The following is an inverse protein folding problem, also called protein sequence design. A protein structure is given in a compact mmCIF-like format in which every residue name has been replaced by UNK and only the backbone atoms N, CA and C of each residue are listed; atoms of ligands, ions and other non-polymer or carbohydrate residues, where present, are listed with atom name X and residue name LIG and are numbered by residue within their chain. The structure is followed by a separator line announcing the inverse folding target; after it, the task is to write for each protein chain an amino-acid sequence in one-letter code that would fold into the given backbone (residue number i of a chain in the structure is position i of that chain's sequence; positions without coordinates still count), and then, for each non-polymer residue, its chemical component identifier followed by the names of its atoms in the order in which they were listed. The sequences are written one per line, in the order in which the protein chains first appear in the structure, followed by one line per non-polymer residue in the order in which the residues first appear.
data_IF_195521264623
#
_entry.id   IF_195521264623
#
_cell.length_a   1.000
_cell.length_b   1.000
_cell.length_c   1.000
_cell.angle_alpha   90.00
_cell.angle_beta   90.00
_cell.angle_gamma   90.00
#
_symmetry.space_group_name_H-M   'P 1'
#
loop_
_entity.id
_entity.type
_entity.pdbx_description
1 polymer ?
#
# COMPACT_ATOMS: atom_id res chain seq x y z
N UNK A 1 -10.34 -5.83 -25.82
CA UNK A 1 -9.72 -7.16 -24.88
C UNK A 1 -9.17 -6.91 -23.63
N UNK A 2 -8.92 -5.46 -23.23
CA UNK A 2 -8.57 -5.38 -22.03
C UNK A 2 -9.46 -6.06 -20.24
N UNK A 3 -10.40 -6.69 -20.76
CA UNK A 3 -11.18 -7.06 -20.04
C UNK A 3 -10.68 -8.15 -19.31
N UNK A 4 -10.00 -9.09 -20.16
CA UNK A 4 -9.94 -10.06 -19.92
C UNK A 4 -8.83 -10.10 -19.11
N UNK A 5 -7.70 -9.31 -19.37
CA UNK A 5 -6.86 -9.23 -18.84
C UNK A 5 -7.12 -8.30 -16.63
N UNK A 6 -8.21 -7.58 -16.94
CA UNK A 6 -8.51 -6.48 -15.88
C UNK A 6 -9.86 -7.39 -15.04
N UNK A 7 -10.36 -8.22 -15.22
CA UNK A 7 -11.03 -8.61 -14.75
C UNK A 7 -11.21 -9.53 -13.40
N UNK A 8 -9.78 -10.26 -13.15
CA UNK A 8 -9.43 -10.58 -11.91
C UNK A 8 -9.18 -9.71 -10.96
N UNK A 9 -8.28 -8.82 -11.17
CA UNK A 9 -8.17 -7.21 -10.58
C UNK A 9 -9.53 -6.69 -10.30
N UNK A 10 -10.33 -6.51 -11.20
CA UNK A 10 -11.53 -5.74 -10.81
C UNK A 10 -12.67 -6.32 -9.95
N UNK A 11 -12.61 -7.69 -10.12
CA UNK A 11 -13.20 -8.77 -9.28
C UNK A 11 -12.80 -8.59 -7.78
N UNK A 12 -11.56 -8.86 -7.97
CA UNK A 12 -10.78 -8.87 -6.20
C UNK A 12 -11.38 -7.22 -5.94
N UNK A 13 -11.09 -5.86 -6.27
CA UNK A 13 -11.88 -4.77 -5.45
C UNK A 13 -12.84 -5.10 -5.44
N UNK A 14 -13.90 -5.07 -6.20
CA UNK A 14 -15.68 -5.84 -6.09
C UNK A 14 -15.57 -6.20 -4.06
N UNK A 15 -14.85 -7.43 -4.61
CA UNK A 15 -15.05 -8.58 -2.95
C UNK A 15 -14.35 -7.22 -2.15
N UNK A 16 -13.56 -6.68 -2.23
CA UNK A 16 -12.97 -6.27 -1.08
C UNK A 16 -14.12 -4.45 -0.70
N UNK A 17 -14.60 -4.12 -1.94
CA UNK A 17 -15.93 -2.52 -1.96
C UNK A 17 -16.81 -3.36 -1.04
N UNK A 18 -16.90 -4.33 -1.32
CA UNK A 18 -18.66 -4.75 -0.71
C UNK A 18 -18.37 -5.71 0.92
N UNK A 19 -17.25 -5.74 1.16
CA UNK A 19 -16.46 -6.31 2.37
C UNK A 19 -16.96 -7.44 2.44
N UNK A 20 -16.76 -8.15 1.70
CA UNK A 20 -16.48 -9.91 1.48
C UNK A 20 -14.83 -10.19 1.55
N UNK A 21 -14.40 -9.62 2.60
CA UNK A 21 -12.98 -10.00 2.95
C UNK A 21 -12.41 -11.32 2.77
N UNK A 22 -13.37 -12.48 3.25
CA UNK A 22 -12.82 -13.94 3.51
C UNK A 22 -12.93 -14.37 1.49
N UNK A 23 -13.88 -14.13 1.09
CA UNK A 23 -13.63 -14.79 -0.23
C UNK A 23 -12.48 -13.78 -1.18
N UNK A 24 -12.50 -12.37 -0.98
CA UNK A 24 -11.40 -11.60 -1.34
C UNK A 24 -9.89 -11.84 -0.93
N UNK A 25 -9.48 -12.76 0.44
CA UNK A 25 -8.20 -13.10 0.43
C UNK A 25 -8.31 -14.63 -0.03
N UNK A 26 -9.25 -15.26 -0.12
CA UNK A 26 -9.42 -16.71 -1.26
C UNK A 26 -9.06 -16.51 -2.80
N UNK A 27 -9.86 -15.65 -2.96
CA UNK A 27 -8.99 -14.85 -4.33
C UNK A 27 -8.44 -14.98 -4.62
N UNK A 28 -7.57 -13.17 -4.04
CA UNK A 28 -6.09 -12.95 -3.80
C UNK A 28 -5.19 -14.21 -4.05
N UNK A 29 -5.30 -15.24 -3.00
CA UNK A 29 -4.22 -15.57 -2.90
C UNK A 29 -3.91 -16.65 -4.08
N UNK A 30 -5.64 -17.25 -4.78
CA UNK A 30 -5.61 -17.79 -6.00
C UNK A 30 -4.70 -16.98 -7.34
N UNK A 31 -4.64 -15.45 -7.16
CA UNK A 31 -4.48 -14.79 -8.07
C UNK A 31 -2.40 -14.77 -8.35
N UNK A 32 -1.99 -14.82 -6.75
CA UNK A 32 -1.14 -14.21 -6.11
C UNK A 32 0.41 -14.69 -7.32
N UNK A 33 0.23 -16.33 -7.69
CA UNK A 33 1.33 -16.68 -8.70
C UNK A 33 0.94 -16.03 -10.45
N UNK A 34 0.11 -15.72 -10.26
CA UNK A 34 -0.37 -15.02 -12.00
C UNK A 34 0.45 -13.62 -11.77
N UNK A 35 0.08 -13.16 -10.66
CA UNK A 35 0.12 -11.45 -10.28
C UNK A 35 1.45 -11.31 -9.48
N UNK A 36 2.07 -11.81 -9.02
CA UNK A 36 3.12 -11.86 -8.30
C UNK A 36 4.17 -10.72 -8.59
N UNK A 37 4.17 -10.03 -9.83
CA UNK A 37 5.40 -9.09 -9.81
C UNK A 37 4.04 -7.79 -10.77
N UNK A 38 2.81 -7.64 -10.83
CA UNK A 38 1.99 -6.96 -11.15
C UNK A 38 2.19 -6.03 -9.76
N UNK A 39 2.50 -4.28 -9.82
CA UNK A 39 1.90 -3.69 -8.76
C UNK A 39 0.90 -2.92 -8.47
N UNK A 40 0.35 -3.14 -8.89
CA UNK A 40 -1.43 -3.07 -9.04
C UNK A 40 -2.15 -4.17 -7.92
N UNK A 41 -2.06 -5.07 -8.47
CA UNK A 41 -2.65 -6.69 -7.91
C UNK A 41 -1.62 -6.27 -6.35
N UNK A 42 -0.38 -6.21 -6.23
CA UNK A 42 0.41 -6.30 -5.02
C UNK A 42 -0.49 -4.94 -3.82
N UNK A 43 -0.38 -3.57 -4.29
CA UNK A 43 -1.30 -2.62 -3.81
C UNK A 43 -2.40 -2.62 -3.45
N UNK A 44 -3.42 -3.68 -4.59
CA UNK A 44 -4.86 -4.06 -3.95
C UNK A 44 -4.58 -4.83 -2.77
N UNK A 45 -3.90 -6.22 -3.10
CA UNK A 45 -3.84 -6.76 -1.56
C UNK A 45 -3.12 -6.41 -0.55
N UNK A 46 -1.84 -5.53 -0.44
CA UNK A 46 -1.94 -4.61 0.42
C UNK A 46 -2.51 -3.80 1.54
N UNK A 47 -3.40 -2.99 0.58
CA UNK A 47 -4.86 -2.20 0.71
C UNK A 47 -5.71 -2.78 1.73
N UNK A 48 -6.16 -4.11 1.26
CA UNK A 48 -6.84 -4.64 1.66
C UNK A 48 -6.34 -5.12 2.74
N UNK A 49 -5.25 -5.54 3.42
CA UNK A 49 -4.59 -6.26 4.47
C UNK A 49 -4.45 -4.78 5.43
N UNK A 50 -4.16 -3.53 5.41
CA UNK A 50 -4.68 -2.46 5.82
C UNK A 50 -6.01 -2.01 6.74
N UNK A 51 -7.07 -2.43 5.60
CA UNK A 51 -8.24 -2.21 6.32
C UNK A 51 -8.34 -3.22 7.29
N UNK A 52 -8.13 -4.51 6.84
CA UNK A 52 -8.14 -5.64 8.11
C UNK A 52 -7.19 -4.92 9.13
N UNK A 53 -6.57 -4.45 9.08
CA UNK A 53 -5.56 -4.72 10.50
C UNK A 53 -4.59 -5.12 10.73
N UNK A 54 -4.22 -5.35 9.10
CA UNK A 54 -2.63 -6.50 9.41
C UNK A 54 -1.87 -5.81 8.36
N UNK A 55 -0.89 -5.18 10.21
CA UNK A 55 0.20 -4.61 9.48
C UNK A 55 1.22 -5.13 8.44
N UNK A 56 2.00 -6.72 9.43
CA UNK A 56 2.49 -7.19 8.73
C UNK A 56 2.49 -7.66 7.35
N UNK A 57 1.50 -8.10 7.12
CA UNK A 57 0.65 -8.44 5.38
C UNK A 57 0.50 -7.04 4.71
N UNK A 58 -0.07 -6.33 4.65
CA UNK A 58 -0.13 -4.94 4.52
C UNK A 58 1.75 -4.46 4.09
N UNK A 59 2.38 -4.95 5.28
CA UNK A 59 4.14 -4.32 4.02
C UNK A 59 4.36 -4.95 3.87
N UNK A 60 4.26 -6.03 3.60
CA UNK A 60 4.56 -7.44 2.90
C UNK A 60 4.32 -7.38 1.53
N UNK A 61 3.05 -6.89 0.91
CA UNK A 61 2.71 -6.43 -0.17
C UNK A 61 3.67 -5.10 -0.78
N UNK A 62 2.90 -4.16 0.17
CA UNK A 62 3.84 -2.72 -0.37
C UNK A 62 5.18 -2.24 -0.65
N UNK A 63 5.77 -3.76 0.17
CA UNK A 63 7.15 -3.56 0.23
C UNK A 63 7.63 -3.95 -1.23
N UNK A 64 6.99 -5.07 -1.42
CA UNK A 64 7.04 -5.28 -3.14
C UNK A 64 6.87 -4.67 -3.94
N UNK A 65 5.73 -3.58 -4.01
CA UNK A 65 5.50 -2.29 -4.56
C UNK A 65 6.28 -1.71 -5.13
N UNK A 66 6.64 -1.26 -3.43
CA UNK A 66 8.43 -0.40 -3.50
C UNK A 66 8.92 -0.71 -4.37
N UNK A 67 10.01 -2.42 -4.21
CA UNK A 67 10.29 -2.89 -5.30
C UNK A 67 10.26 -2.59 -6.43
N UNK A 68 9.37 -2.44 -7.08
CA UNK A 68 9.29 -2.20 -8.50
C UNK A 68 9.35 -0.72 -8.30
N UNK A 69 8.99 0.14 -8.01
CA UNK A 69 8.25 1.76 -8.02
C UNK A 69 9.04 2.28 -6.79
N UNK A 70 9.99 2.48 -6.17
CA UNK A 70 10.33 3.23 -5.37
C UNK A 70 9.73 4.48 -4.55
N UNK A 71 9.49 5.10 -5.69
CA UNK A 71 8.57 6.35 -5.45
C UNK A 71 7.10 6.54 -5.70
N UNK A 72 6.76 5.50 -5.56
CA UNK A 72 5.34 4.97 -5.75
C UNK A 72 4.67 5.68 -4.53
N UNK A 73 3.97 6.79 -4.71
CA UNK A 73 3.65 7.70 -3.47
C UNK A 73 2.39 7.14 -3.16
N UNK A 74 1.42 6.28 -3.90
CA UNK A 74 0.12 5.72 -2.74
C UNK A 74 0.77 4.63 -1.77
N UNK A 75 1.93 3.91 -2.15
CA UNK A 75 2.42 2.76 -1.44
C UNK A 75 3.21 3.02 -0.31
N UNK A 76 3.83 4.49 -0.62
CA UNK A 76 4.82 5.31 0.31
C UNK A 76 3.82 5.68 1.49
N UNK A 77 2.84 6.02 1.00
CA UNK A 77 1.68 6.70 1.84
C UNK A 77 1.39 6.12 2.88
N UNK A 78 0.57 4.65 2.27
CA UNK A 78 0.19 3.32 2.87
C UNK A 78 1.32 2.67 3.77
N UNK A 79 2.53 2.79 3.68
CA UNK A 79 3.59 2.64 4.40
C UNK A 79 3.27 3.27 5.69
N UNK A 80 3.28 4.38 5.51
CA UNK A 80 3.78 5.70 6.48
C UNK A 80 2.90 5.68 7.34
N UNK A 81 1.21 5.24 6.90
CA UNK A 81 0.47 5.03 8.04
C UNK A 81 0.58 3.95 8.98
N UNK A 82 1.14 2.46 8.05
CA UNK A 82 1.38 1.53 9.20
C UNK A 82 2.60 2.32 10.22
N UNK A 83 3.49 2.70 9.66
CA UNK A 83 4.62 2.97 11.00
C UNK A 83 4.73 4.09 11.88
N UNK A 84 3.64 5.27 11.22
CA UNK A 84 2.39 5.69 12.46
C UNK A 84 1.81 5.07 13.35
N UNK A 85 1.56 4.10 12.75
CA UNK A 85 0.26 3.17 14.11
C UNK A 85 1.05 2.77 14.90
N UNK A 86 2.37 2.35 14.48
CA UNK A 86 3.39 1.03 15.16
C UNK A 86 4.35 2.14 15.73
N UNK A 87 4.12 3.36 15.96
CA UNK A 87 4.86 4.42 16.27
C UNK A 87 6.47 4.35 16.02
N UNK A 88 6.63 3.86 14.66
CA UNK A 88 8.62 3.55 14.36
C UNK A 88 8.51 4.90 13.72
N UNK A 89 9.39 6.34 14.53
CA UNK A 89 9.21 7.24 13.80
C UNK A 89 10.65 6.84 12.63
N UNK A 90 11.34 6.12 12.87
CA UNK A 90 12.94 6.88 11.99
C UNK A 90 12.23 5.86 10.72
N UNK A 91 10.96 5.19 10.69
CA UNK A 91 10.82 4.51 9.37
C UNK A 91 9.83 5.27 9.06
N UNK A 92 8.89 6.38 9.72
CA UNK A 92 8.15 7.68 9.00
C UNK A 92 8.49 8.50 8.50
N UNK A 93 9.73 9.09 8.86
CA UNK A 93 10.40 9.61 8.39
C UNK A 93 11.02 10.21 7.59
N UNK A 94 11.67 8.52 6.86
CA UNK A 94 11.90 8.12 5.66
C UNK A 94 10.98 7.99 4.71
N UNK A 95 9.86 7.37 4.62
CA UNK A 95 8.85 7.73 4.23
C UNK A 95 8.34 8.86 3.54
N UNK A 96 8.32 10.09 4.84
CA UNK A 96 8.06 11.20 4.28
C UNK A 96 8.97 12.24 3.50
N UNK A 97 10.68 11.89 3.41
CA UNK A 97 11.39 12.24 2.91
C UNK A 97 11.04 11.94 1.56
N UNK A 98 10.60 10.82 0.93
CA UNK A 98 10.98 10.04 -0.03
C UNK A 98 9.90 10.79 -0.46
N UNK A 99 8.24 10.99 0.11
CA UNK A 99 6.73 11.01 -0.60
C UNK A 99 7.45 13.18 -1.45
N UNK A 100 7.94 13.50 -0.40
CA UNK A 100 8.57 14.50 -0.63
C UNK A 100 9.37 15.03 -1.63
N UNK A 101 10.15 14.22 -2.28
CA UNK A 101 10.74 14.25 -3.41
C UNK A 101 9.84 14.25 -4.69
N UNK A 102 8.82 13.26 -4.52
CA UNK A 102 7.64 13.30 -5.92
C UNK A 102 6.91 14.63 -5.33
N UNK A 103 6.21 14.81 -4.68
CA UNK A 103 5.35 15.62 -4.59
C UNK A 103 6.22 16.56 -3.18
N UNK A 104 6.48 17.99 -3.60
CA UNK A 104 7.33 18.75 -2.67
C UNK A 104 6.58 19.39 -1.88
N UNK A 105 5.27 19.77 -2.57
CA UNK A 105 3.72 20.32 -2.09
C UNK A 105 2.97 19.66 -1.02
N UNK A 106 3.15 18.67 -0.46
CA UNK A 106 2.35 17.61 0.25
C UNK A 106 2.85 18.21 1.60
N UNK A 107 1.69 19.02 1.56
CA UNK A 107 1.92 20.08 2.97
C UNK A 107 1.52 18.91 4.51
N UNK A 108 0.49 17.65 4.19
CA UNK A 108 0.32 16.98 5.00
C UNK A 108 1.41 16.21 5.83
N UNK A 109 2.41 15.65 4.29
CA UNK A 109 3.60 14.78 5.01
C UNK A 109 4.18 16.06 5.46
N UNK A 110 4.50 16.83 4.88
CA UNK A 110 5.58 18.21 5.35
C UNK A 110 5.46 18.44 7.19
N UNK A 111 3.84 18.39 7.35
CA UNK A 111 3.82 18.85 9.16
C UNK A 111 3.72 17.69 9.87
N UNK A 112 4.07 15.87 9.14
CA UNK A 112 4.60 15.27 10.11
C UNK A 112 5.85 15.00 9.83
N UNK A 113 6.99 15.11 9.05
CA UNK A 113 7.88 15.42 9.24
C UNK A 113 8.68 16.54 9.71
N UNK A 114 7.83 17.48 9.83
CA UNK A 114 8.81 19.00 10.76
C UNK A 114 8.26 18.59 12.15
N UNK A 115 7.17 18.42 12.65
CA UNK A 115 7.00 17.91 14.16
C UNK A 115 7.70 16.63 14.10
N UNK A 116 7.96 15.57 13.96
CA UNK A 116 8.73 14.44 13.98
C UNK A 116 10.16 15.05 14.63
N UNK A 117 10.52 16.16 13.35
CA UNK A 117 11.95 16.33 13.42
C UNK A 117 12.35 17.42 14.48
N UNK A 118 10.96 18.04 15.00
CA UNK A 118 11.55 18.62 16.06
C UNK A 118 11.83 18.23 17.64
N UNK A 119 11.06 17.26 17.51
CA UNK A 119 11.31 16.42 18.71
C UNK A 119 12.70 15.81 18.77
#
# INVERSE_FOLDING_TARGET
MTGLFSYPKRKLKKLINEGEYEEAIRFGNQLEQKFSNDPDFLFIMGSMYYILNEEKKTLRYIDRVLEINEYDVESLSLKLRVHEYLKENDLVINCCKKILKVDPDNFEVRDILDELEEN
#
